data_IF_402280673845
#
_entry.id   IF_402280673845
#
_cell.length_a   1.000
_cell.length_b   1.000
_cell.length_c   1.000
_cell.angle_alpha   90.00
_cell.angle_beta   90.00
_cell.angle_gamma   90.00
#
_symmetry.space_group_name_H-M   'P 1'
#
loop_
_entity.id
_entity.type
_entity.pdbx_description
1 polymer ?
#
# COMPACT_ATOMS: atom_id res chain seq x y z
N UNK A 1 -1.18 22.46 13.25
CA UNK A 1 -0.54 22.70 14.07
C UNK A 1 -0.33 24.16 14.89
N UNK A 2 -0.04 23.64 16.09
CA UNK A 2 0.13 25.17 17.37
C UNK A 2 2.28 25.90 16.47
N UNK A 3 1.73 26.50 16.33
CA UNK A 3 3.88 27.39 16.78
C UNK A 3 4.74 26.70 17.72
N UNK A 4 3.86 26.68 18.72
CA UNK A 4 4.52 26.34 20.71
C UNK A 4 4.95 25.28 20.76
N UNK A 5 4.76 24.08 19.85
CA UNK A 5 5.55 23.08 19.49
C UNK A 5 6.47 22.29 18.35
N UNK A 6 6.33 23.16 17.67
CA UNK A 6 7.20 23.25 16.50
C UNK A 6 8.49 23.81 16.41
N UNK A 7 9.05 24.68 17.44
CA UNK A 7 10.21 25.05 18.37
C UNK A 7 10.50 24.57 18.95
N UNK A 8 10.11 23.41 19.32
CA UNK A 8 10.89 22.52 20.77
C UNK A 8 10.86 21.24 19.91
N UNK A 9 10.37 20.56 19.26
CA UNK A 9 9.99 19.06 18.75
C UNK A 9 10.94 18.68 17.10
N UNK A 10 11.87 18.31 17.83
CA UNK A 10 12.48 17.64 16.08
C UNK A 10 13.35 16.23 16.36
N UNK A 11 13.37 15.56 15.36
CA UNK A 11 13.43 14.36 15.11
C UNK A 11 12.91 13.50 15.94
N UNK A 12 11.44 13.74 15.63
CA UNK A 12 10.68 12.62 16.62
C UNK A 12 10.56 10.80 16.27
N UNK A 13 11.22 10.74 15.01
CA UNK A 13 11.17 9.19 14.42
C UNK A 13 12.53 8.98 15.31
N UNK A 14 13.20 9.87 15.65
CA UNK A 14 14.31 9.02 16.50
C UNK A 14 13.98 9.07 18.15
N UNK A 15 13.38 10.76 18.66
CA UNK A 15 13.26 10.57 20.16
C UNK A 15 12.30 10.89 20.76
N UNK A 16 11.07 10.37 20.26
CA UNK A 16 9.75 10.06 20.47
C UNK A 16 9.62 9.07 21.45
N UNK A 17 9.00 9.08 22.74
CA UNK A 17 9.08 7.62 23.83
C UNK A 17 8.10 6.73 23.36
N UNK A 18 6.97 7.58 22.57
CA UNK A 18 5.68 6.89 22.55
C UNK A 18 5.71 6.52 20.78
N UNK A 19 4.89 5.20 20.83
CA UNK A 19 4.49 4.81 19.53
C UNK A 19 3.17 5.59 18.97
N UNK A 20 2.75 6.43 19.69
CA UNK A 20 1.11 6.71 19.45
C UNK A 20 1.38 8.23 18.94
N UNK A 21 0.30 8.93 18.97
CA UNK A 21 0.55 10.45 18.86
C UNK A 21 0.54 11.02 17.11
N UNK A 22 0.24 12.06 17.10
CA UNK A 22 0.79 13.14 15.90
C UNK A 22 1.91 13.23 16.37
N UNK A 23 3.02 14.04 15.08
CA UNK A 23 4.45 14.76 15.32
C UNK A 23 4.28 16.16 14.90
N UNK A 24 4.47 16.81 15.61
CA UNK A 24 4.48 18.69 15.94
C UNK A 24 5.50 19.69 15.13
N UNK A 25 6.31 18.52 14.26
CA UNK A 25 8.02 19.26 14.14
C UNK A 25 7.85 20.01 13.01
N UNK A 26 8.57 21.14 12.86
CA UNK A 26 8.55 21.45 11.31
C UNK A 26 8.93 20.88 9.58
N UNK A 27 7.95 20.92 9.06
CA UNK A 27 7.53 19.73 8.30
C UNK A 27 8.36 19.62 7.24
N UNK A 28 9.52 21.07 6.98
CA UNK A 28 10.77 20.68 6.43
C UNK A 28 11.94 20.51 6.30
N UNK A 29 11.59 19.85 8.05
CA UNK A 29 12.84 19.72 8.54
C UNK A 29 12.73 18.19 9.59
N UNK A 30 13.68 17.90 10.48
CA UNK A 30 13.50 16.68 11.33
C UNK A 30 13.78 15.38 10.36
N UNK A 31 13.91 13.62 11.22
CA UNK A 31 14.02 12.70 10.06
C UNK A 31 13.24 12.02 9.63
N UNK A 32 12.97 11.53 8.70
CA UNK A 32 12.26 11.16 7.24
C UNK A 32 11.89 9.76 7.41
N UNK A 33 11.09 9.54 8.51
CA UNK A 33 10.29 8.38 8.80
C UNK A 33 8.82 8.52 8.13
N UNK A 34 8.30 7.80 7.73
CA UNK A 34 7.04 7.41 7.08
C UNK A 34 6.14 8.32 8.41
N UNK A 35 5.27 9.21 8.08
CA UNK A 35 4.42 10.19 9.22
C UNK A 35 5.19 10.31 10.05
N UNK A 36 6.59 10.57 10.33
CA UNK A 36 7.25 10.85 11.49
C UNK A 36 6.98 9.98 12.78
N UNK A 37 6.84 8.74 12.02
CA UNK A 37 6.59 7.76 12.92
C UNK A 37 8.09 6.84 13.77
N UNK A 38 8.50 6.64 15.15
CA UNK A 38 9.19 5.87 15.55
C UNK A 38 10.02 5.36 15.04
N UNK A 39 11.14 5.64 14.41
CA UNK A 39 12.32 4.52 13.42
C UNK A 39 12.26 2.97 14.64
N UNK A 40 11.96 2.03 14.74
CA UNK A 40 12.40 0.86 15.56
C UNK A 40 12.63 -0.95 14.95
N UNK A 41 13.10 -1.35 15.15
CA UNK A 41 12.75 -3.10 14.93
C UNK A 41 12.12 -4.11 15.95
N UNK A 42 11.78 -3.39 17.26
CA UNK A 42 11.01 -4.06 17.88
C UNK A 42 9.75 -3.94 17.80
N UNK A 43 8.81 -4.76 18.22
CA UNK A 43 7.32 -4.95 17.66
C UNK A 43 6.82 -5.07 18.82
N UNK A 44 7.33 -4.77 20.34
CA UNK A 44 6.33 -5.24 21.35
C UNK A 44 5.65 -4.34 21.31
N UNK A 45 4.23 -4.49 22.07
CA UNK A 45 3.34 -3.67 21.55
C UNK A 45 3.16 -2.55 20.56
N UNK A 46 3.22 -3.13 19.34
CA UNK A 46 3.15 -2.45 18.09
C UNK A 46 1.65 -2.99 17.37
N UNK A 47 0.48 -2.18 17.17
CA UNK A 47 -0.70 -2.74 16.09
C UNK A 47 0.18 -2.59 15.17
N UNK A 48 0.62 -2.07 14.45
CA UNK A 48 0.58 -1.66 13.19
C UNK A 48 2.47 -1.16 12.14
N UNK A 49 2.80 -1.80 11.26
CA UNK A 49 4.54 -1.33 11.19
C UNK A 49 4.02 -1.26 9.57
N UNK A 50 4.61 0.03 9.48
CA UNK A 50 4.97 0.24 8.47
C UNK A 50 6.59 -0.08 7.71
N UNK A 51 6.57 -0.44 6.47
CA UNK A 51 7.87 -1.01 5.74
C UNK A 51 7.99 -0.77 4.94
N UNK A 52 9.27 -0.58 4.15
CA UNK A 52 9.74 -0.24 2.42
C UNK A 52 10.32 -1.25 1.81
N UNK A 53 9.77 -2.03 0.62
CA UNK A 53 10.58 -3.02 0.14
C UNK A 53 11.22 -2.36 -1.32
N UNK A 54 12.22 -1.96 -1.28
CA UNK A 54 12.79 -1.17 -2.83
C UNK A 54 13.06 -1.61 -3.47
N UNK A 55 12.19 -2.50 -4.36
CA UNK A 55 12.41 -3.68 -5.20
C UNK A 55 11.80 -2.94 -6.71
N UNK A 56 12.88 -3.49 -7.95
CA UNK A 56 12.42 -3.09 -9.40
C UNK A 56 12.48 -3.71 -10.22
N UNK A 57 13.11 -4.80 -10.45
CA UNK A 57 13.94 -5.84 -11.10
C UNK A 57 12.78 -6.54 -11.35
N UNK A 58 11.42 -6.71 -11.54
CA UNK A 58 10.51 -7.55 -12.10
C UNK A 58 9.28 -6.41 -13.19
N UNK A 59 9.88 -5.19 -12.80
CA UNK A 59 9.31 -3.97 -13.67
C UNK A 59 9.38 -4.79 -15.59
N UNK A 60 8.08 -4.44 -16.50
CA UNK A 60 8.35 -4.61 -18.05
C UNK A 60 8.80 -3.36 -18.72
N UNK A 61 8.84 -2.14 -18.39
CA UNK A 61 9.06 -1.03 -18.91
C UNK A 61 10.05 -0.09 -18.15
N UNK A 62 9.67 0.61 -17.31
CA UNK A 62 10.77 1.95 -16.40
C UNK A 62 10.77 1.58 -15.05
N UNK A 63 12.09 1.37 -14.95
CA UNK A 63 12.64 1.22 -13.36
C UNK A 63 12.76 2.60 -12.66
N UNK A 64 12.20 2.32 -11.55
CA UNK A 64 12.48 3.73 -10.63
C UNK A 64 11.91 3.40 -8.93
N UNK A 65 10.89 2.77 -9.20
CA UNK A 65 10.18 2.10 -8.21
C UNK A 65 11.07 1.58 -6.91
N UNK A 66 12.56 1.32 -7.36
CA UNK A 66 13.13 1.12 -5.70
C UNK A 66 13.77 2.38 -5.00
N UNK A 67 12.64 3.24 -5.43
CA UNK A 67 13.23 4.71 -4.93
C UNK A 67 11.89 4.85 -4.18
N UNK A 68 11.14 4.46 -4.29
CA UNK A 68 9.54 4.64 -4.32
C UNK A 68 9.60 4.44 -2.35
N UNK A 69 9.57 4.16 -1.84
CA UNK A 69 9.70 4.27 -0.19
C UNK A 69 10.18 5.29 0.42
N UNK A 70 11.14 6.08 0.09
CA UNK A 70 12.21 6.98 0.14
C UNK A 70 11.16 8.36 -0.36
N UNK A 71 10.83 8.25 -1.12
CA UNK A 71 9.80 9.78 -1.94
C UNK A 71 8.73 9.43 -0.74
N UNK A 72 7.89 8.60 -0.63
CA UNK A 72 6.85 8.14 0.17
C UNK A 72 7.16 8.67 1.44
N UNK A 73 8.20 8.61 2.12
CA UNK A 73 8.67 8.96 3.44
C UNK A 73 8.31 10.38 3.74
N UNK A 74 9.27 11.02 2.07
CA UNK A 74 9.45 12.09 2.44
C UNK A 74 7.92 13.12 2.22
N UNK A 75 7.22 12.49 1.22
CA UNK A 75 6.10 13.12 0.96
C UNK A 75 4.87 13.00 1.91
N UNK A 76 5.00 12.30 2.71
CA UNK A 76 4.32 12.36 4.07
C UNK A 76 4.54 12.88 5.54
N UNK A 77 5.87 13.81 5.08
CA UNK A 77 6.22 14.52 6.35
C UNK A 77 4.65 15.64 6.23
N UNK A 78 4.20 15.96 5.33
CA UNK A 78 3.46 17.24 6.04
C UNK A 78 1.85 16.32 6.47
N UNK A 79 1.78 15.81 6.43
CA UNK A 79 0.69 14.70 6.84
C UNK A 79 0.88 14.62 8.87
N UNK A 80 2.09 14.43 9.19
CA UNK A 80 2.00 13.80 10.16
C UNK A 80 1.82 14.86 11.62
N UNK A 81 1.29 16.28 11.41
CA UNK A 81 0.88 17.13 11.98
C UNK A 81 -0.57 17.60 12.61
N UNK A 82 -1.22 16.30 11.53
CA UNK A 82 -2.83 16.79 11.64
C UNK A 82 -3.47 15.28 11.47
N UNK A 83 -5.21 15.29 12.03
CA UNK A 83 -5.50 13.75 11.99
C UNK A 83 -6.13 13.75 10.41
N UNK A 84 -6.26 12.53 9.65
CA UNK A 84 -6.64 12.30 8.59
C UNK A 84 -7.85 12.53 8.25
N UNK A 85 -8.40 13.65 7.20
CA UNK A 85 -9.56 14.21 6.34
C UNK A 85 -10.16 13.25 6.45
N UNK A 86 -11.65 13.75 6.80
CA UNK A 86 -12.66 12.79 6.54
C UNK A 86 -13.03 11.53 7.25
N UNK A 87 -12.29 11.09 8.00
CA UNK A 87 -12.64 9.56 8.84
C UNK A 87 -12.88 9.77 10.17
N UNK A 88 -13.63 11.03 10.97
CA UNK A 88 -13.73 10.86 12.01
C UNK A 88 -13.15 10.10 13.13
N UNK A 89 -11.78 9.59 13.11
CA UNK A 89 -10.83 9.57 14.29
C UNK A 89 -9.81 9.54 13.35
N UNK A 90 -8.73 9.52 14.79
CA UNK A 90 -6.92 9.44 14.22
C UNK A 90 -5.98 8.02 14.71
N UNK A 91 -5.84 7.56 13.84
CA UNK A 91 -5.22 5.91 13.92
C UNK A 91 -3.93 6.36 13.83
N UNK A 92 -3.22 7.57 14.01
CA UNK A 92 -2.19 7.84 15.14
C UNK A 92 -2.10 7.87 15.89
N UNK A 93 -3.27 8.79 16.85
CA UNK A 93 -2.83 8.72 18.12
C UNK A 93 -3.46 7.46 18.69
N UNK A 94 -4.60 6.98 18.16
CA UNK A 94 -5.16 5.70 19.41
C UNK A 94 -3.95 4.24 18.66
N UNK A 95 -3.51 4.21 17.69
CA UNK A 95 -2.97 3.06 17.00
C UNK A 95 -1.11 3.22 17.29
N UNK A 96 -0.38 2.12 17.74
CA UNK A 96 0.62 1.80 18.55
C UNK A 96 1.49 1.63 16.56
N UNK A 97 1.55 2.55 16.10
CA UNK A 97 2.13 2.78 14.65
C UNK A 97 3.86 3.14 14.59
N UNK A 98 4.82 2.02 13.75
CA UNK A 98 5.92 2.38 13.91
C UNK A 98 6.57 2.28 12.58
N UNK A 99 7.63 2.89 12.06
CA UNK A 99 8.35 3.01 10.94
C UNK A 99 9.52 1.76 10.90
N UNK A 100 8.89 0.54 10.28
CA UNK A 100 10.10 -0.40 10.58
C UNK A 100 11.23 -1.05 9.92
N UNK A 101 11.48 0.49 8.93
CA UNK A 101 12.47 0.77 7.73
C UNK A 101 12.33 -0.17 6.78
N UNK A 102 13.20 -0.01 5.98
CA UNK A 102 13.60 -1.23 4.56
C UNK A 102 14.22 -2.78 4.69
N UNK A 103 12.98 -3.59 4.23
CA UNK A 103 13.86 -4.79 4.13
C UNK A 103 15.22 -4.97 3.41
N UNK A 104 16.19 -5.73 4.22
CA UNK A 104 17.71 -5.87 3.50
C UNK A 104 17.23 -7.36 2.61
N UNK A 105 17.79 -6.89 1.57
CA UNK A 105 18.54 -7.78 0.62
C UNK A 105 19.76 -7.94 -0.22
N UNK A 106 19.91 -9.07 -0.98
CA UNK A 106 21.02 -8.70 -1.91
C UNK A 106 20.40 -8.42 -3.77
N UNK A 107 20.69 -7.26 -3.67
CA UNK A 107 20.20 -6.49 -4.83
C UNK A 107 20.86 -7.32 -6.22
N UNK A 108 22.03 -7.93 -6.49
CA UNK A 108 22.56 -8.38 -6.97
C UNK A 108 22.36 -10.02 -7.30
N UNK A 109 21.02 -10.56 -6.65
CA UNK A 109 20.28 -12.01 -6.33
C UNK A 109 19.49 -11.92 -6.25
N UNK A 110 18.69 -11.65 -7.11
CA UNK A 110 16.84 -11.35 -7.92
C UNK A 110 16.58 -12.19 -7.38
N UNK A 111 17.18 -13.99 -7.64
CA UNK A 111 15.75 -14.98 -6.96
C UNK A 111 15.98 -15.08 -5.66
N UNK A 112 16.47 -14.35 -4.99
CA UNK A 112 16.29 -14.89 -3.39
C UNK A 112 15.41 -13.95 -3.01
N UNK A 113 15.31 -12.77 -3.43
CA UNK A 113 14.23 -12.05 -3.24
C UNK A 113 12.72 -12.06 -2.60
N UNK A 114 12.11 -12.96 -3.37
CA UNK A 114 10.37 -13.50 -3.42
C UNK A 114 11.12 -14.04 -1.41
N UNK A 115 11.97 -15.06 -1.39
CA UNK A 115 12.25 -15.36 -0.10
C UNK A 115 12.13 -14.86 0.97
N UNK A 116 13.04 -13.61 0.68
CA UNK A 116 13.59 -12.87 1.36
C UNK A 116 12.15 -11.81 2.23
N UNK A 117 11.49 -11.08 1.13
CA UNK A 117 9.99 -10.74 1.04
C UNK A 117 9.10 -11.13 2.03
N UNK A 118 9.07 -12.69 1.57
CA UNK A 118 8.18 -13.61 2.63
C UNK A 118 8.17 -13.89 3.95
N UNK A 119 10.05 -14.40 4.43
CA UNK A 119 10.02 -14.02 5.45
C UNK A 119 10.37 -12.66 6.11
N UNK A 120 10.57 -11.60 5.71
CA UNK A 120 10.48 -10.38 6.34
C UNK A 120 8.73 -9.56 6.54
N UNK A 121 8.03 -10.16 5.84
CA UNK A 121 6.46 -9.81 6.41
C UNK A 121 6.50 -10.93 7.63
N UNK A 122 6.40 -11.99 7.03
CA UNK A 122 6.12 -13.10 8.44
C UNK A 122 6.60 -13.31 9.66
N UNK A 123 8.33 -12.36 9.83
CA UNK A 123 8.59 -11.82 11.20
C UNK A 123 7.60 -10.83 11.75
N UNK A 124 7.04 -10.35 10.86
CA UNK A 124 6.18 -9.21 11.86
C UNK A 124 4.89 -9.59 12.10
N UNK A 125 4.42 -10.32 11.11
CA UNK A 125 2.81 -10.87 11.21
C UNK A 125 2.99 -11.93 12.22
N UNK A 126 4.24 -11.98 12.99
CA UNK A 126 4.86 -13.24 14.01
C UNK A 126 4.47 -12.99 15.35
N UNK A 127 5.03 -11.74 15.12
CA UNK A 127 4.86 -10.46 16.44
C UNK A 127 3.56 -10.28 16.54
N UNK A 128 2.18 -10.66 15.99
CA UNK A 128 1.04 -10.59 15.92
C UNK A 128 0.50 -8.44 15.72
N UNK A 129 1.86 -8.34 14.88
CA UNK A 129 1.65 -6.72 14.46
C UNK A 129 1.22 -6.86 12.41
N UNK A 130 0.24 -5.65 12.11
CA UNK A 130 -0.09 -6.00 10.76
C UNK A 130 1.06 -4.90 10.16
N UNK A 131 0.58 -4.96 8.54
CA UNK A 131 1.76 -4.60 8.01
C UNK A 131 1.04 -3.37 7.09
N UNK A 132 1.45 -2.51 6.97
CA UNK A 132 1.22 -1.68 5.79
C UNK A 132 2.57 -1.38 4.66
N UNK A 133 3.16 -1.55 3.54
CA UNK A 133 4.45 -1.73 2.84
C UNK A 133 4.13 -0.87 1.79
N UNK A 134 5.06 0.27 1.24
CA UNK A 134 5.74 1.07 0.45
C UNK A 134 6.71 0.07 -0.47
N UNK A 135 6.29 -0.05 -1.69
CA UNK A 135 6.95 -0.93 -2.19
C UNK A 135 7.97 -0.56 -3.23
N UNK A 136 8.60 -1.28 -3.88
CA UNK A 136 8.91 -0.86 -5.42
C UNK A 136 7.99 -1.78 -6.71
N UNK A 137 7.97 -2.24 -7.00
CA UNK A 137 7.13 -3.04 -8.48
C UNK A 137 6.15 -4.34 -7.93
N UNK A 138 5.16 -3.87 -8.72
CA UNK A 138 4.17 -4.83 -8.14
C UNK A 138 4.25 -6.40 -7.47
N UNK A 139 5.31 -7.34 -8.31
CA UNK A 139 5.20 -8.47 -7.97
C UNK A 139 6.00 -8.56 -6.60
N UNK A 140 6.38 -7.64 -5.52
CA UNK A 140 6.32 -7.60 -4.45
C UNK A 140 4.93 -7.94 -3.58
N UNK A 141 3.77 -8.01 -4.04
CA UNK A 141 2.66 -8.40 -3.39
C UNK A 141 2.27 -9.92 -3.37
N UNK A 142 3.02 -10.53 -4.17
CA UNK A 142 2.97 -12.20 -4.15
C UNK A 142 3.59 -13.17 -3.11
N UNK A 143 5.01 -12.39 -2.72
CA UNK A 143 5.69 -13.07 -1.82
C UNK A 143 5.13 -12.49 -0.37
N UNK A 144 4.06 -11.23 -0.49
CA UNK A 144 3.66 -10.77 0.77
C UNK A 144 2.47 -11.36 1.14
N UNK A 145 1.66 -11.79 0.05
CA UNK A 145 0.61 -12.89 0.13
C UNK A 145 0.41 -14.38 0.68
N UNK A 146 2.05 -14.53 0.49
CA UNK A 146 2.45 -16.23 1.00
C UNK A 146 2.37 -15.84 2.55
N UNK A 147 3.01 -15.19 3.07
CA UNK A 147 3.50 -14.69 4.34
C UNK A 147 1.98 -13.85 5.10
N UNK A 148 0.99 -13.74 4.68
CA UNK A 148 -0.46 -13.30 5.07
C UNK A 148 -1.30 -14.77 4.93
N UNK A 149 -0.73 -15.59 3.73
CA UNK A 149 -2.06 -16.92 3.70
C UNK A 149 -1.38 -17.29 5.28
N UNK A 150 -0.17 -17.20 5.25
CA UNK A 150 0.31 -18.61 6.57
C UNK A 150 -0.36 -18.53 7.70
N UNK A 151 -0.61 -16.73 8.02
CA UNK A 151 -1.57 -16.34 9.08
C UNK A 151 -3.32 -16.52 9.14
N UNK A 152 -3.45 -16.04 8.37
CA UNK A 152 -5.21 -15.76 7.83
C UNK A 152 -5.62 -16.94 7.31
N UNK A 153 -5.10 -17.85 6.26
CA UNK A 153 -5.01 -18.59 5.11
C UNK A 153 -5.98 -17.85 4.14
N UNK A 154 -6.40 -18.11 2.73
CA UNK A 154 -6.53 -17.22 1.98
C UNK A 154 -7.31 -16.34 2.57
N UNK A 155 -6.25 -15.16 1.61
CA UNK A 155 -7.16 -13.91 1.80
C UNK A 155 -8.19 -13.24 0.62
N UNK A 156 -9.36 -11.99 0.71
CA UNK A 156 -10.04 -11.76 -0.43
C UNK A 156 -8.69 -9.95 -0.81
N UNK A 157 -8.87 -10.03 -1.70
CA UNK A 157 -7.95 -8.92 -2.53
C UNK A 157 -9.06 -7.95 -2.69
N UNK A 158 -8.76 -6.82 -3.02
CA UNK A 158 -8.37 -5.95 -3.61
C UNK A 158 -7.49 -5.01 -4.47
N UNK A 159 -7.76 -4.78 -5.53
CA UNK A 159 -6.45 -4.54 -6.63
C UNK A 159 -7.21 -2.81 -7.07
N UNK A 160 -6.17 -2.46 -6.74
CA UNK A 160 -5.81 -0.94 -7.23
C UNK A 160 -5.29 -0.43 -8.45
N UNK A 161 -5.22 -0.43 -9.21
CA UNK A 161 -4.48 -0.82 -10.74
C UNK A 161 -4.75 -0.53 -12.42
N UNK A 162 -4.31 -0.42 -13.21
CA UNK A 162 -4.84 0.04 -14.81
C UNK A 162 -4.34 -1.19 -15.46
N UNK A 163 -3.89 -2.17 -14.67
CA UNK A 163 -3.31 -3.78 -15.18
C UNK A 163 -3.86 -5.29 -14.08
N UNK A 164 -4.08 -6.19 -14.96
CA UNK A 164 -4.89 -7.41 -14.71
C UNK A 164 -4.03 -8.04 -13.30
N UNK A 165 -3.03 -7.70 -14.28
CA UNK A 165 -1.62 -8.87 -13.35
C UNK A 165 -1.79 -10.06 -13.18
N UNK A 166 -2.66 -10.69 -14.04
CA UNK A 166 -3.48 -12.31 -14.19
C UNK A 166 -2.58 -12.75 -15.63
N UNK A 167 -1.98 -12.28 -15.90
CA UNK A 167 -1.18 -12.58 -17.48
C UNK A 167 -0.74 -14.29 -17.04
N UNK A 168 -0.99 -15.05 -17.86
CA UNK A 168 -0.51 -16.54 -17.96
C UNK A 168 0.57 -17.01 -17.55
N UNK A 169 1.65 -17.30 -16.16
CA UNK A 169 2.79 -17.74 -16.17
C UNK A 169 2.95 -19.08 -15.15
N UNK A 170 2.90 -19.94 -15.73
CA UNK A 170 3.11 -21.25 -14.53
C UNK A 170 5.04 -21.73 -14.39
N UNK A 171 5.83 -20.60 -14.80
CA UNK A 171 6.92 -20.92 -14.41
C UNK A 171 6.69 -20.15 -12.82
N UNK A 172 6.56 -20.89 -11.72
CA UNK A 172 7.00 -20.27 -10.44
C UNK A 172 8.25 -19.58 -9.70
N UNK A 173 9.01 -19.72 -10.71
CA UNK A 173 10.42 -19.37 -10.36
C UNK A 173 10.72 -17.74 -11.35
N UNK A 174 10.07 -17.49 -12.26
CA UNK A 174 10.16 -16.20 -12.76
C UNK A 174 9.95 -15.12 -11.71
N UNK A 175 10.13 -13.90 -11.83
CA UNK A 175 9.80 -12.41 -11.03
C UNK A 175 8.91 -11.81 -12.19
N UNK A 176 7.82 -11.30 -12.03
CA UNK A 176 7.43 -10.76 -13.48
C UNK A 176 6.14 -9.41 -12.69
N UNK A 177 6.11 -8.61 -12.53
CA UNK A 177 5.17 -7.60 -11.97
C UNK A 177 3.82 -7.98 -12.37
N UNK A 178 3.68 -8.23 -13.37
CA UNK A 178 2.43 -8.37 -14.45
C UNK A 178 1.58 -9.83 -14.78
N UNK A 179 2.39 -10.80 -13.89
CA UNK A 179 2.16 -12.30 -13.29
C UNK A 179 2.04 -12.61 -12.00
N UNK A 180 1.79 -11.59 -11.40
CA UNK A 180 1.31 -11.87 -9.87
C UNK A 180 0.56 -12.42 -9.36
N UNK A 181 -0.59 -11.71 -9.82
CA UNK A 181 -1.65 -12.28 -9.00
C UNK A 181 -2.25 -13.58 -10.41
N UNK A 182 -2.03 -14.09 -10.90
CA UNK A 182 -2.07 -15.46 -11.47
C UNK A 182 -1.35 -16.43 -10.81
N UNK A 183 -0.11 -15.91 -10.24
CA UNK A 183 0.47 -17.45 -8.79
C UNK A 183 -0.19 -16.83 -8.19
N UNK A 184 -0.75 -15.90 -7.26
CA UNK A 184 -1.32 -15.82 -6.17
C UNK A 184 -2.37 -16.88 -6.49
N UNK A 185 -3.34 -16.93 -7.81
CA UNK A 185 -4.34 -17.52 -7.57
C UNK A 185 -4.06 -18.98 -8.00
N UNK A 186 -3.44 -19.23 -8.43
CA UNK A 186 -2.56 -20.18 -8.66
C UNK A 186 -2.22 -21.27 -7.64
N UNK A 187 -1.29 -20.29 -6.58
CA UNK A 187 -1.31 -20.95 -5.25
C UNK A 187 -1.79 -21.34 -4.60
N UNK A 188 -3.49 -20.19 -4.21
CA UNK A 188 -4.97 -20.50 -3.54
C UNK A 188 -4.47 -19.53 -2.65
N UNK A 189 -3.49 -19.05 -2.76
CA UNK A 189 -3.02 -17.41 -1.74
C UNK A 189 -4.27 -16.65 -1.53
N UNK A 190 -5.07 -16.22 -2.99
CA UNK A 190 -6.53 -15.38 -3.18
C UNK A 190 -7.24 -16.53 -4.24
N UNK A 191 -8.58 -16.09 -4.01
CA UNK A 191 -9.47 -16.86 -4.74
C UNK A 191 -10.33 -15.73 -5.86
N UNK A 192 -10.72 -16.22 -7.06
CA UNK A 192 -11.41 -15.35 -7.97
C UNK A 192 -12.44 -14.65 -7.61
N UNK A 193 -13.14 -15.49 -7.34
CA UNK A 193 -14.52 -15.13 -6.28
C UNK A 193 -14.55 -13.88 -5.03
N UNK A 194 -13.11 -13.76 -4.37
CA UNK A 194 -13.33 -13.29 -3.55
C UNK A 194 -12.25 -12.04 -3.82
N UNK A 195 -11.85 -11.71 -5.28
CA UNK A 195 -10.84 -10.87 -5.87
C UNK A 195 -11.40 -9.65 -6.21
N UNK A 196 -10.94 -8.11 -6.48
CA UNK A 196 -11.72 -7.41 -7.14
C UNK A 196 -10.80 -6.69 -7.59
N UNK A 197 -10.54 -6.24 -9.04
CA UNK A 197 -9.71 -5.21 -9.39
C UNK A 197 -10.41 -3.88 -10.14
N UNK A 198 -9.78 -2.97 -9.51
CA UNK A 198 -10.63 -1.35 -9.88
C UNK A 198 -9.29 -0.60 -10.12
N UNK A 199 -10.28 0.16 -11.73
CA UNK A 199 -9.43 0.92 -12.60
C UNK A 199 -8.59 0.45 -13.35
N UNK A 200 -8.88 -1.29 -13.81
CA UNK A 200 -8.17 -2.34 -15.07
C UNK A 200 -8.66 -0.84 -16.64
N UNK A 201 -7.79 -0.66 -17.20
CA UNK A 201 -7.91 -0.10 -18.61
C UNK A 201 -6.70 -0.59 -19.53
N UNK A 202 -6.77 -2.01 -19.12
CA UNK A 202 -5.26 -2.91 -20.12
C UNK A 202 -6.23 -4.17 -20.36
N UNK A 203 -5.84 -4.50 -22.18
CA UNK A 203 -6.69 -5.93 -22.74
C UNK A 203 -5.87 -7.24 -21.68
N UNK A 204 -6.64 -8.06 -20.90
CA UNK A 204 -6.28 -9.43 -20.99
C UNK A 204 -7.36 -10.51 -21.06
N UNK A 205 -7.12 -11.45 -22.33
CA UNK A 205 -8.55 -12.01 -22.41
C UNK A 205 -9.04 -13.07 -21.43
N UNK A 206 -7.88 -12.94 -20.51
CA UNK A 206 -8.05 -14.39 -19.12
C UNK A 206 -7.24 -13.80 -18.05
N UNK A 207 -8.75 -12.98 -17.22
CA UNK A 207 -8.58 -12.71 -15.94
C UNK A 207 -8.85 -13.47 -14.26
N UNK A 208 -8.93 -15.06 -15.18
CA UNK A 208 -9.33 -16.39 -14.56
C UNK A 208 -10.32 -15.71 -13.23
N UNK A 209 -11.35 -14.85 -13.71
CA UNK A 209 -12.88 -14.87 -13.03
C UNK A 209 -13.08 -14.24 -12.14
N UNK A 210 -11.37 -13.03 -11.96
CA UNK A 210 -11.50 -11.74 -10.88
C UNK A 210 -12.61 -11.13 -11.64
N UNK A 211 -13.07 -10.45 -10.64
CA UNK A 211 -14.17 -8.99 -10.84
C UNK A 211 -13.49 -8.23 -11.28
N UNK A 212 -13.99 -7.74 -12.16
CA UNK A 212 -13.20 -6.53 -12.67
C UNK A 212 -14.48 -5.14 -13.12
N UNK A 213 -13.63 -3.94 -11.95
CA UNK A 213 -14.49 -2.64 -11.71
C UNK A 213 -13.80 -1.79 -12.89
N UNK A 214 -13.67 -1.82 -14.30
CA UNK A 214 -12.70 -1.07 -14.85
C UNK A 214 -12.61 0.49 -14.73
N UNK A 215 -11.66 1.38 -15.29
CA UNK A 215 -11.73 2.19 -15.13
C UNK A 215 -13.31 3.43 -16.00
N UNK A 216 -13.67 3.07 -17.00
CA UNK A 216 -14.66 3.42 -17.46
C UNK A 216 -16.08 3.04 -16.21
N UNK A 217 -16.14 1.96 -15.77
CA UNK A 217 -17.19 1.84 -14.30
C UNK A 217 -16.89 2.23 -13.57
N UNK A 218 -15.36 2.80 -12.70
CA UNK A 218 -15.75 3.93 -11.90
C UNK A 218 -16.04 5.18 -12.05
N UNK A 219 -15.92 6.00 -13.66
CA UNK A 219 -16.22 7.03 -14.16
C UNK A 219 -17.81 7.24 -14.06
N UNK A 220 -18.67 6.43 -14.35
CA UNK A 220 -19.93 6.12 -14.99
C UNK A 220 -20.64 5.61 -13.56
N UNK A 221 -20.76 4.67 -13.10
CA UNK A 221 -21.14 4.20 -11.84
C UNK A 221 -21.17 4.86 -10.58
N UNK A 222 -19.61 5.60 -10.63
CA UNK A 222 -19.35 6.67 -9.59
C UNK A 222 -18.88 5.69 -7.92
N UNK A 223 -18.65 6.30 -7.20
CA UNK A 223 -17.57 5.86 -5.65
C UNK A 223 -18.62 5.08 -5.15
N UNK A 224 -19.82 6.10 -5.22
CA UNK A 224 -20.75 4.66 -3.91
C UNK A 224 -20.93 3.39 -4.83
N UNK A 225 -22.05 3.20 -5.57
CA UNK A 225 -21.72 2.13 -5.98
C UNK A 225 -20.45 0.61 -6.64
N UNK A 226 -19.04 1.83 -7.07
CA UNK A 226 -17.92 0.99 -6.85
C UNK A 226 -17.62 0.54 -5.35
N UNK A 227 -17.56 1.24 -4.14
CA UNK A 227 -17.55 1.19 -2.75
C UNK A 227 -18.65 -0.61 -2.58
N UNK A 228 -19.84 -0.73 -2.71
CA UNK A 228 -20.63 -1.37 -2.65
C UNK A 228 -20.51 -2.44 -3.31
N UNK A 229 -19.92 -2.56 -4.77
CA UNK A 229 -19.51 -3.75 -5.34
C UNK A 229 -18.03 -4.46 -4.61
N UNK A 230 -16.88 -3.18 -4.15
CA UNK A 230 -16.06 -3.68 -3.44
C UNK A 230 -16.76 -4.84 -2.28
N UNK A 231 -17.06 -3.92 -1.78
CA UNK A 231 -17.63 -5.07 -0.15
C UNK A 231 -18.36 -5.80 -0.58
N UNK A 232 -19.43 -6.24 -1.54
CA UNK A 232 -20.23 -7.56 -1.59
C UNK A 232 -19.08 -8.34 -2.00
N UNK A 233 -17.56 -8.39 -3.21
CA UNK A 233 -17.23 -9.19 -3.68
C UNK A 233 -16.46 -9.70 -1.77
N UNK A 234 -15.65 -8.85 -1.54
CA UNK A 234 -14.93 -9.15 -0.16
C UNK A 234 -15.64 -10.12 1.07
N UNK A 235 -16.71 -9.36 1.20
CA UNK A 235 -17.37 -9.47 2.14
C UNK A 235 -16.86 -9.32 3.89
N UNK A 236 -16.76 -10.20 4.69
CA UNK A 236 -16.31 -10.10 5.81
C UNK A 236 -14.73 -10.56 5.75
N UNK A 237 -14.50 -11.50 4.85
CA UNK A 237 -13.08 -11.95 5.26
C UNK A 237 -12.18 -11.24 5.56
N UNK A 238 -10.93 -11.56 6.14
CA UNK A 238 -9.63 -11.01 5.86
C UNK A 238 -9.19 -10.45 4.63
N UNK A 239 -9.24 -9.21 4.53
CA UNK A 239 -8.65 -8.75 3.35
C UNK A 239 -7.57 -8.04 2.94
N UNK A 240 -6.95 -8.41 1.81
CA UNK A 240 -5.59 -7.35 1.86
C UNK A 240 -5.85 -6.55 0.95
N UNK A 241 -5.51 -4.86 0.50
CA UNK A 241 -5.82 -4.24 -0.21
C UNK A 241 -3.92 -3.62 -1.24
N UNK A 242 -4.17 -4.24 -2.07
CA UNK A 242 -2.70 -3.98 -2.93
C UNK A 242 -2.92 -2.49 -3.79
N UNK A 243 -2.37 -1.54 -3.60
CA UNK A 243 -2.73 -0.15 -4.71
C UNK A 243 -1.35 0.05 -5.94
N UNK A 244 -1.50 0.06 -6.62
CA UNK A 244 -0.62 0.24 -7.72
C UNK A 244 -1.33 2.08 -7.67
N UNK A 245 -0.37 2.11 -8.09
CA UNK A 245 -0.23 3.96 -8.08
C UNK A 245 -0.81 4.35 -9.39
N UNK A 246 -0.28 3.26 -10.44
CA UNK A 246 -0.78 3.96 -12.06
C UNK A 246 -2.17 3.33 -12.28
N UNK A 247 -3.13 3.13 -10.85
CA UNK A 247 -4.81 2.58 -11.37
C UNK A 247 -4.96 4.37 -11.23
N UNK A 248 -4.31 5.53 -10.95
CA UNK A 248 -4.44 6.78 -10.78
C UNK A 248 -4.29 7.48 -12.50
N UNK A 249 -5.31 7.94 -13.32
CA UNK A 249 -4.71 8.59 -14.44
C UNK A 249 -3.26 9.61 -14.64
N UNK A 250 -2.46 9.73 -14.86
CA UNK A 250 -0.85 10.08 -15.37
C UNK A 250 -1.02 11.13 -14.83
N UNK A 251 -2.33 12.48 -15.29
CA UNK A 251 -2.51 13.64 -14.53
C UNK A 251 -2.52 13.63 -13.42
N UNK A 252 -2.67 12.63 -12.18
CA UNK A 252 -2.11 12.20 -10.96
C UNK A 252 -1.19 11.48 -10.29
N UNK A 253 -0.92 10.73 -11.56
CA UNK A 253 0.65 9.66 -10.94
C UNK A 253 1.24 9.74 -12.24
N UNK A 254 1.82 11.09 -12.68
CA UNK A 254 3.38 10.78 -13.46
C UNK A 254 4.19 9.70 -13.05
N UNK A 255 4.65 9.71 -12.13
CA UNK A 255 5.65 8.93 -11.28
C UNK A 255 5.58 7.66 -11.20
N UNK A 256 5.24 6.92 -12.65
CA UNK A 256 5.12 5.38 -12.55
C UNK A 256 5.84 4.63 -13.71
N UNK A 257 6.00 3.18 -13.43
CA UNK A 257 6.87 2.47 -14.67
C UNK A 257 5.53 2.26 -15.73
N UNK A 258 4.67 2.09 -15.62
CA UNK A 258 3.55 1.45 -16.43
C UNK A 258 2.45 2.60 -16.59
N UNK A 259 2.36 3.98 -17.00
CA UNK A 259 1.35 5.04 -16.94
C UNK A 259 0.60 4.40 -18.49
N UNK A 260 -1.43 4.81 -17.62
CA UNK A 260 -2.25 4.27 -18.68
C UNK A 260 -2.84 5.61 -18.61
N UNK A 261 -3.33 6.13 -19.96
CA UNK A 261 -4.05 6.96 -19.87
C UNK A 261 -5.45 6.58 -19.53
N UNK A 262 -6.66 7.61 -19.14
CA UNK A 262 -7.71 7.48 -19.00
C UNK A 262 -8.34 6.24 -17.61
N UNK A 263 -7.19 6.86 -16.42
CA UNK A 263 -7.20 6.12 -15.50
C UNK A 263 -8.47 7.12 -13.85
N UNK A 264 -8.24 6.61 -12.67
CA UNK A 264 -8.91 7.60 -11.82
C UNK A 264 -8.28 9.04 -11.52
N UNK A 265 -9.36 9.34 -11.05
CA UNK A 265 -8.80 11.03 -10.55
C UNK A 265 -8.15 10.79 -9.38
N UNK A 266 -7.38 11.08 -8.33
CA UNK A 266 -7.02 11.17 -7.12
C UNK A 266 -7.89 11.06 -6.03
N UNK A 267 -9.42 11.89 -6.14
CA UNK A 267 -10.32 12.46 -5.48
C UNK A 267 -11.11 11.28 -5.58
N UNK A 268 -11.53 10.36 -6.65
CA UNK A 268 -11.98 9.17 -6.89
C UNK A 268 -11.92 7.51 -5.83
N UNK A 269 -10.18 7.75 -5.91
CA UNK A 269 -9.47 6.87 -5.08
C UNK A 269 -9.70 6.91 -3.75
N UNK A 270 -9.45 8.39 -3.27
CA UNK A 270 -9.71 8.72 -1.70
C UNK A 270 -11.26 8.65 -0.99
N UNK A 271 -11.93 8.91 -2.09
CA UNK A 271 -13.29 8.51 -2.00
C UNK A 271 -14.12 7.46 -1.27
N UNK A 272 -13.69 6.14 -2.24
CA UNK A 272 -13.52 4.69 -2.78
C UNK A 272 -12.66 4.08 -1.38
N UNK A 273 -11.58 4.56 -1.32
CA UNK A 273 -10.72 3.95 -0.10
C UNK A 273 -11.73 4.66 1.44
N UNK A 274 -12.04 5.70 1.47
CA UNK A 274 -12.63 5.97 2.35
C UNK A 274 -14.10 4.83 2.67
N UNK A 275 -14.93 4.84 1.79
CA UNK A 275 -16.34 4.03 1.34
C UNK A 275 -15.61 3.00 2.20
N UNK A 276 -14.38 1.94 2.15
CA UNK A 276 -14.10 1.00 2.50
C UNK A 276 -14.09 0.70 3.85
N UNK A 277 -14.66 2.00 4.71
CA UNK A 277 -14.36 1.59 6.12
C UNK A 277 -15.07 0.31 6.66
N UNK A 278 -15.02 -0.15 7.33
CA UNK A 278 -15.74 -1.58 7.68
C UNK A 278 -14.99 -2.91 7.39
N UNK A 279 -14.85 -2.80 6.14
CA UNK A 279 -13.87 -4.07 5.92
C UNK A 279 -12.84 -4.60 6.62
N UNK A 280 -12.31 -6.17 6.61
CA UNK A 280 -11.86 -6.41 7.28
C UNK A 280 -10.57 -6.98 7.13
N UNK A 281 -9.63 -5.40 6.99
CA UNK A 281 -8.31 -5.27 6.71
C UNK A 281 -7.62 -5.82 7.68
N UNK A 282 -6.75 -6.80 7.31
CA UNK A 282 -6.15 -7.24 7.77
C UNK A 282 -4.52 -6.43 7.47
N UNK A 283 -3.91 -5.58 6.11
CA UNK A 283 -2.88 -5.17 5.50
C UNK A 283 -3.03 -4.79 4.46
N UNK A 284 -2.27 -4.27 3.72
CA UNK A 284 -1.78 -3.70 2.56
C UNK A 284 -0.45 -3.43 2.45
N UNK A 285 -0.56 -2.56 1.01
CA UNK A 285 0.49 -1.97 0.42
C UNK A 285 0.29 -0.65 -0.60
N UNK A 286 1.31 0.07 -1.09
CA UNK A 286 0.98 0.87 -2.17
C UNK A 286 2.44 0.80 -3.20
N UNK A 287 2.14 0.32 -4.22
CA UNK A 287 3.43 -0.30 -5.43
C UNK A 287 3.73 0.87 -5.97
N UNK A 288 4.60 0.75 -6.93
CA UNK A 288 5.25 1.47 -8.28
C UNK A 288 5.59 3.02 -8.04
N UNK A 289 5.22 3.41 -7.45
CA UNK A 289 5.71 5.33 -7.04
C UNK A 289 7.26 4.79 -7.51
N UNK A 290 7.79 5.56 -8.73
CA UNK A 290 8.66 6.07 -8.87
C UNK A 290 9.16 7.32 -9.42
N UNK A 291 10.13 7.87 -8.34
CA UNK A 291 9.86 9.42 -8.50
C UNK A 291 11.24 9.70 -9.24
N UNK A 292 11.96 9.13 -10.27
CA UNK A 292 12.87 9.27 -11.52
C UNK A 292 11.88 9.82 -12.58
N UNK A 293 10.39 9.87 -12.08
CA UNK A 293 9.28 10.24 -13.50
C UNK A 293 8.33 10.91 -12.55
N UNK A 294 8.71 11.22 -11.34
CA UNK A 294 7.64 12.01 -10.42
C UNK A 294 8.03 13.66 -10.87
N UNK A 295 8.36 14.53 -11.46
CA UNK A 295 9.23 15.62 -11.46
C UNK A 295 8.06 16.95 -10.92
N UNK A 296 7.28 16.85 -10.28
CA UNK A 296 6.55 17.70 -9.44
C UNK A 296 6.69 16.79 -7.55
N UNK A 297 6.63 15.49 -7.48
CA UNK A 297 6.30 15.03 -6.50
C UNK A 297 5.35 14.72 -6.26
N UNK A 298 4.32 14.94 -6.99
CA UNK A 298 2.66 15.02 -7.36
C UNK A 298 2.50 13.15 -6.74
N UNK A 299 3.19 12.78 -7.73
CA UNK A 299 2.90 10.75 -7.70
C UNK A 299 3.62 10.44 -5.82
N UNK A 300 4.68 10.67 -5.52
CA UNK A 300 4.77 10.32 -4.12
C UNK A 300 3.88 11.18 -2.91
N UNK A 301 3.38 12.07 -3.23
CA UNK A 301 2.06 12.87 -2.84
C UNK A 301 0.98 11.54 -2.36
N UNK A 302 0.34 11.43 -3.91
CA UNK A 302 -0.67 10.22 -3.42
C UNK A 302 -0.26 9.01 -2.79
N UNK A 303 1.29 8.44 -3.24
CA UNK A 303 1.09 7.30 -2.81
C UNK A 303 1.31 7.46 -1.22
N UNK A 304 1.66 8.82 -0.08
CA UNK A 304 2.05 9.20 0.92
C UNK A 304 0.01 8.83 1.25
N UNK A 305 -0.50 9.28 0.70
CA UNK A 305 -2.17 9.75 1.08
C UNK A 305 -2.97 8.16 0.99
N UNK A 306 -2.07 7.14 -0.08
CA UNK A 306 -3.05 6.05 -0.07
C UNK A 306 -2.53 5.37 1.32
N UNK A 307 -1.16 5.92 1.42
CA UNK A 307 -0.78 4.87 2.68
C UNK A 307 -1.21 5.62 4.17
N UNK A 308 -1.43 6.27 3.91
CA UNK A 308 -2.56 6.85 5.16
C UNK A 308 -4.06 6.18 5.16
N UNK A 309 -4.34 6.57 4.27
CA UNK A 309 -6.02 5.61 4.07
C UNK A 309 -5.94 4.26 4.33
N UNK A 310 -4.77 3.55 4.11
CA UNK A 310 -4.64 2.15 3.87
C UNK A 310 -4.56 2.12 5.76
N UNK A 311 -3.89 3.02 6.74
CA UNK A 311 -3.63 2.80 7.73
C UNK A 311 -4.95 3.16 8.39
N UNK A 312 -6.27 4.18 8.17
CA UNK A 312 -6.95 4.12 8.34
C UNK A 312 -8.16 3.00 8.34
N UNK A 313 -8.18 2.43 7.11
CA UNK A 313 -9.04 1.44 6.86
C UNK A 313 -8.46 0.06 7.95
N UNK A 314 -7.21 0.01 8.10
CA UNK A 314 -6.57 -0.84 8.90
C UNK A 314 -6.86 -0.50 10.44
N UNK A 315 -6.94 0.33 11.49
CA UNK A 315 -7.69 0.96 12.30
C UNK A 315 -9.15 1.08 12.63
N UNK A 316 -9.97 1.09 11.21
CA UNK A 316 -11.53 1.71 11.34
C UNK A 316 -12.00 -0.17 12.14
N UNK A 317 -11.95 -0.79 12.19
CA UNK A 317 -12.23 -2.04 13.12
C UNK A 317 -11.59 -2.26 14.76
N UNK A 318 -10.60 -1.59 14.50
CA UNK A 318 -10.12 -1.88 15.92
C UNK A 318 -10.08 -0.32 16.33
N UNK A 319 -10.82 0.23 16.62
CA UNK A 319 -11.40 1.36 17.56
C UNK A 319 -11.74 1.10 18.42
N UNK A 320 -11.06 1.84 19.25
CA UNK A 320 -11.89 1.62 21.17
C UNK A 320 -12.37 2.47 21.20
N UNK A 321 -14.08 2.08 21.30
CA UNK A 321 -15.13 2.72 21.47
C UNK A 321 -15.45 4.07 22.67
#
# INVERSE_FOLDING_TARGET
MALEDAKTQVDMAFTRPEARGLAFENAFGGALSAFRRRYTKELSGVDLAITGLPFDQAVTNRPGARFGPRAIREASALQAFDAPYGWGYDPMSELSIVDYGDMAFDYANVAEVPARVEAHIDGILSAHVGTVTMGGDHFLTLPILRAYAKRFGPVALIQFDAHSDTWADDDPARIDHGTFLYKAIREGLVAPETTVSVGIRTDNPDTLGVQILDAPFVHQAGVEETVARIKSVVGERPCYITFDIDCLDPAFAPGTGTPVWGGLASWQAAAILRGLGGINLVGGDVVEVSPPYDTTGATAIAGAHVLMELICLYGWTRRRG
#
